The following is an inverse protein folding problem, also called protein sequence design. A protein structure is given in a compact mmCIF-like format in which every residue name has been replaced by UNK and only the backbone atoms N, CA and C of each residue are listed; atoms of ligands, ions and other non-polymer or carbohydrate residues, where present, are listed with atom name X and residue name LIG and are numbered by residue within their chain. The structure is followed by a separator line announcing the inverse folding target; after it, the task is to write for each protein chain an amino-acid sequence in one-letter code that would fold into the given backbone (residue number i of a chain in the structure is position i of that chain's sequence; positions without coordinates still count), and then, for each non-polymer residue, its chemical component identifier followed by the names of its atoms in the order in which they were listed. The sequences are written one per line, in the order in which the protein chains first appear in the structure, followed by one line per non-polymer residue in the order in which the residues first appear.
data_IF_434740661748
#
_entry.id   IF_434740661748
#
_cell.length_a   1.000
_cell.length_b   1.000
_cell.length_c   1.000
_cell.angle_alpha   90.00
_cell.angle_beta   90.00
_cell.angle_gamma   90.00
#
_symmetry.space_group_name_H-M   'P 1'
#
loop_
_entity.id
_entity.type
_entity.pdbx_description
1 polymer ?
#
# COMPACT_ATOMS: atom_id res chain seq x y z
N UNK A 1 4.43 15.23 -0.54
CA UNK A 1 3.22 14.43 -0.26
C UNK A 1 1.93 14.61 -0.87
N UNK A 2 0.79 13.11 -1.28
CA UNK A 2 -0.17 13.31 -1.23
C UNK A 2 -1.12 14.69 -0.93
N UNK A 3 -1.93 15.00 -1.36
CA UNK A 3 -2.89 16.10 -0.88
C UNK A 3 -3.84 14.92 0.86
N UNK A 4 -3.57 16.07 1.82
CA UNK A 4 -4.21 15.14 2.79
C UNK A 4 -5.79 14.71 2.19
N UNK A 5 -6.29 14.01 2.58
CA UNK A 5 -7.60 13.75 2.10
C UNK A 5 -9.14 14.27 2.60
N UNK A 6 -10.02 14.68 1.57
CA UNK A 6 -11.07 15.98 2.63
C UNK A 6 -11.64 15.24 3.78
N UNK A 7 -12.24 15.62 4.74
CA UNK A 7 -13.06 15.42 5.75
C UNK A 7 -13.89 14.80 5.35
N UNK A 8 -14.16 13.31 6.26
CA UNK A 8 -15.20 12.07 5.78
C UNK A 8 -14.35 11.15 4.78
N UNK A 9 -13.25 11.55 3.95
CA UNK A 9 -12.76 11.00 3.16
C UNK A 9 -12.36 9.42 3.59
N UNK A 10 -13.27 8.42 2.78
CA UNK A 10 -13.18 6.42 3.41
C UNK A 10 -11.32 6.67 3.28
N UNK A 11 -10.64 6.97 3.09
CA UNK A 11 -9.06 6.79 2.50
C UNK A 11 -8.53 6.76 4.07
N UNK A 12 -7.63 5.93 4.57
CA UNK A 12 -6.44 5.99 5.26
C UNK A 12 -5.64 7.36 4.84
N UNK A 13 -4.86 8.50 5.33
CA UNK A 13 -4.03 8.69 4.56
C UNK A 13 -3.11 8.66 5.42
N UNK A 14 -1.61 8.94 4.78
CA UNK A 14 -0.16 8.69 4.69
C UNK A 14 0.42 9.44 6.02
N UNK A 15 0.37 8.76 7.41
CA UNK A 15 1.20 9.17 8.47
C UNK A 15 3.03 9.52 8.12
N UNK A 16 3.47 10.22 8.55
CA UNK A 16 4.71 10.89 8.73
C UNK A 16 5.87 9.91 9.34
N UNK A 17 6.73 9.39 9.12
CA UNK A 17 7.69 8.47 9.55
C UNK A 17 7.67 7.11 9.37
N UNK A 18 6.67 7.20 8.70
CA UNK A 18 6.30 5.25 8.25
C UNK A 18 6.97 5.08 6.90
N UNK A 19 7.69 5.84 6.09
CA UNK A 19 8.55 5.44 5.10
C UNK A 19 9.91 5.33 5.28
N UNK A 20 10.56 4.39 5.38
CA UNK A 20 11.89 4.50 5.61
C UNK A 20 12.61 4.27 4.17
N UNK A 21 13.68 5.33 4.14
CA UNK A 21 14.70 5.57 2.86
C UNK A 21 15.38 4.00 3.05
N UNK A 22 15.77 2.84 2.50
CA UNK A 22 16.55 1.72 2.90
C UNK A 22 17.73 2.04 2.03
N UNK A 23 18.70 3.17 2.47
CA UNK A 23 20.13 3.83 1.38
C UNK A 23 20.87 2.45 1.09
N UNK A 24 20.87 1.50 1.80
CA UNK A 24 22.16 0.15 1.48
C UNK A 24 21.28 -0.39 0.91
N UNK A 25 20.25 -0.87 0.67
CA UNK A 25 19.54 -1.52 0.02
C UNK A 25 19.13 -0.69 -1.34
N UNK A 26 19.08 0.75 -1.57
CA UNK A 26 19.05 1.47 -2.70
C UNK A 26 17.18 1.31 -3.15
N UNK A 27 16.19 1.53 -1.79
CA UNK A 27 14.93 1.51 -2.09
C UNK A 27 14.22 2.25 -0.91
N UNK A 28 12.95 1.66 -0.59
CA UNK A 28 11.93 2.32 0.25
C UNK A 28 11.52 0.94 0.95
N UNK A 29 10.97 1.70 2.22
CA UNK A 29 10.04 0.20 2.76
C UNK A 29 8.72 1.52 3.54
N UNK A 30 7.47 0.73 2.75
CA UNK A 30 6.22 1.32 3.23
C UNK A 30 6.13 0.58 4.21
N UNK A 31 6.09 0.86 5.42
CA UNK A 31 5.19 0.62 6.56
C UNK A 31 3.32 1.10 6.45
N UNK A 32 2.09 -0.30 7.01
CA UNK A 32 1.32 0.34 6.94
C UNK A 32 0.57 1.84 6.60
N UNK A 33 1.04 2.43 7.98
CA UNK A 33 0.24 3.58 8.16
C UNK A 33 0.79 4.67 7.32
N UNK A 34 1.75 4.33 6.59
CA UNK A 34 2.60 5.51 5.55
C UNK A 34 2.17 5.42 4.00
N UNK A 35 0.83 4.69 3.95
CA UNK A 35 0.20 4.29 2.63
C UNK A 35 -0.96 4.91 3.12
N UNK A 36 -1.57 5.59 1.80
CA UNK A 36 -2.74 5.87 1.44
C UNK A 36 -3.92 4.76 1.48
N UNK A 37 -4.79 4.26 2.02
CA UNK A 37 -5.38 3.02 2.16
C UNK A 37 -6.49 3.31 2.04
N UNK A 38 -7.49 2.61 0.86
CA UNK A 38 -8.95 3.02 0.38
C UNK A 38 -9.58 2.05 1.46
N UNK A 39 -10.72 2.98 2.23
CA UNK A 39 -11.45 2.25 3.21
C UNK A 39 -10.91 2.09 4.40
N UNK A 40 -9.24 3.28 4.35
CA UNK A 40 -8.39 2.26 5.54
C UNK A 40 -8.79 3.08 6.51
N UNK A 41 -9.94 3.67 6.96
CA UNK A 41 -10.18 5.08 7.82
C UNK A 41 -11.42 4.10 8.53
N UNK A 42 -11.97 2.93 8.22
CA UNK A 42 -12.94 2.30 7.99
C UNK A 42 -13.19 0.58 8.28
N UNK A 43 -12.95 0.95 9.83
CA UNK A 43 -13.30 -0.30 10.95
C UNK A 43 -13.65 -1.56 10.66
N UNK A 44 -14.67 -1.17 9.97
CA UNK A 44 -15.26 -2.65 9.00
C UNK A 44 -14.34 -3.38 8.00
N UNK A 45 -13.60 -2.47 7.62
CA UNK A 45 -12.81 -3.51 6.12
C UNK A 45 -11.36 -3.28 6.71
N UNK A 46 -10.73 -2.26 7.47
CA UNK A 46 -9.15 -2.75 7.99
C UNK A 46 -9.15 -2.65 9.34
N UNK A 47 -8.18 -3.19 10.08
CA UNK A 47 -7.57 -2.71 11.08
C UNK A 47 -5.69 -2.43 10.76
N UNK A 48 -5.58 -1.17 11.32
CA UNK A 48 -4.65 -0.61 10.86
C UNK A 48 -3.54 -1.55 12.36
N UNK A 49 -2.32 -1.22 12.23
CA UNK A 49 -1.31 -1.47 13.16
C UNK A 49 -1.55 -0.38 14.21
N UNK A 50 -1.44 -0.72 15.75
CA UNK A 50 -1.28 0.67 16.72
C UNK A 50 -0.05 1.95 16.53
N UNK A 51 -0.37 2.78 16.90
CA UNK A 51 0.93 3.61 16.53
C UNK A 51 2.05 3.09 17.13
N UNK A 52 3.16 3.10 16.40
CA UNK A 52 4.43 2.75 17.11
C UNK A 52 4.56 1.54 17.04
N UNK A 53 3.76 0.90 16.54
CA UNK A 53 3.69 -0.93 16.38
C UNK A 53 4.39 -1.17 14.88
N UNK A 54 5.37 -1.88 14.57
CA UNK A 54 5.30 -2.62 13.24
C UNK A 54 4.83 -3.51 12.57
N UNK A 55 3.03 -3.79 13.11
CA UNK A 55 2.20 -4.43 12.60
C UNK A 55 2.23 -4.71 11.05
N UNK A 56 1.04 -5.85 10.96
CA UNK A 56 0.77 -5.37 9.16
C UNK A 56 -0.98 -4.90 9.34
N UNK A 57 -1.46 -4.52 8.42
CA UNK A 57 -2.34 -4.21 7.83
C UNK A 57 -3.65 -4.85 7.35
N UNK A 58 -4.22 -5.39 8.23
CA UNK A 58 -5.22 -6.40 8.21
C UNK A 58 -6.33 -6.11 7.29
N UNK A 59 -6.77 -6.93 6.21
CA UNK A 59 -8.18 -6.61 5.48
C UNK A 59 -9.01 -7.68 5.90
N UNK A 60 -10.73 -7.35 5.88
CA UNK A 60 -11.73 -7.95 6.47
C UNK A 60 -12.41 -8.19 5.44
N UNK A 61 -12.91 -9.08 5.31
CA UNK A 61 -14.45 -9.72 4.59
C UNK A 61 -14.60 -9.00 2.93
N UNK A 62 -13.04 -8.90 2.11
CA UNK A 62 -13.17 -8.37 0.79
C UNK A 62 -11.83 -9.14 0.36
N UNK A 63 -11.49 -9.19 -0.79
CA UNK A 63 -10.23 -9.53 -1.58
C UNK A 63 -9.43 -8.88 -2.46
N UNK A 64 -9.67 -7.49 -2.31
CA UNK A 64 -8.78 -7.02 -3.42
C UNK A 64 -8.73 -5.79 -2.64
N UNK A 65 -7.46 -4.69 -2.55
CA UNK A 65 -7.11 -3.24 -1.87
C UNK A 65 -6.20 -2.73 -2.97
N UNK A 66 -6.45 -1.45 -2.65
CA UNK A 66 -6.02 -0.18 -3.46
C UNK A 66 -4.99 0.50 -2.26
N UNK A 67 -3.63 0.77 -2.63
CA UNK A 67 -2.95 1.68 -1.98
C UNK A 67 -2.54 2.38 -2.74
N UNK A 68 -1.85 3.95 -1.97
CA UNK A 68 -1.07 4.74 -3.22
C UNK A 68 0.52 4.99 -1.46
N UNK A 69 1.88 4.82 -2.35
CA UNK A 69 2.70 5.33 -1.42
C UNK A 69 3.24 6.57 -2.15
N UNK A 70 4.27 7.30 -0.93
CA UNK A 70 4.71 8.47 -2.28
C UNK A 70 6.38 8.54 -0.92
N UNK A 71 7.32 8.73 -1.75
CA UNK A 71 8.94 9.25 -1.46
C UNK A 71 8.79 10.65 -0.98
N UNK A 72 9.79 10.91 -0.13
CA UNK A 72 10.05 12.48 -0.30
C UNK A 72 11.02 12.99 -1.38
N UNK A 73 11.66 11.91 -2.35
CA UNK A 73 12.21 12.46 -3.72
C UNK A 73 11.15 11.65 -4.78
N UNK A 74 11.65 12.31 -5.36
CA UNK A 74 11.30 11.84 -6.59
C UNK A 74 11.74 10.98 -7.40
N UNK A 75 11.02 9.53 -8.06
CA UNK A 75 11.58 8.22 -8.62
C UNK A 75 12.47 9.01 -10.06
N UNK A 76 13.84 8.00 -10.02
CA UNK A 76 14.43 8.53 -11.07
C UNK A 76 13.71 8.05 -12.25
N UNK A 77 13.53 9.19 -13.69
CA UNK A 77 12.89 8.96 -14.40
C UNK A 77 13.76 7.50 -15.37
N UNK A 78 13.03 7.08 -16.17
CA UNK A 78 13.88 5.69 -17.26
C UNK A 78 14.53 4.50 -16.20
N UNK A 79 14.18 4.55 -14.51
CA UNK A 79 14.71 3.29 -13.92
C UNK A 79 13.68 2.57 -14.05
N UNK A 80 14.36 0.90 -13.79
CA UNK A 80 13.40 0.20 -13.26
C UNK A 80 12.98 0.21 -11.83
N UNK A 81 12.29 -0.19 -11.44
CA UNK A 81 11.72 -0.44 -9.64
C UNK A 81 11.27 -1.83 -9.94
N UNK A 82 11.08 -2.33 -8.74
CA UNK A 82 10.75 -3.72 -8.12
C UNK A 82 9.41 -3.15 -7.20
N UNK A 83 8.24 -3.38 -7.04
CA UNK A 83 7.66 -3.50 -5.73
C UNK A 83 7.34 -5.10 -5.77
N UNK A 84 7.26 -5.00 -3.84
CA UNK A 84 7.13 -6.59 -3.80
C UNK A 84 6.02 -5.59 -2.15
N UNK A 85 5.33 -6.80 -1.69
CA UNK A 85 4.25 -6.86 -1.09
C UNK A 85 4.48 -8.10 -0.05
N UNK A 86 4.42 -8.10 1.06
CA UNK A 86 4.26 -9.17 2.25
C UNK A 86 3.02 -9.61 2.48
N UNK A 87 2.07 -10.80 1.95
CA UNK A 87 1.05 -10.99 2.46
C UNK A 87 1.27 -12.14 3.00
N UNK A 88 0.19 -11.91 4.23
CA UNK A 88 -0.13 -13.21 4.69
C UNK A 88 -1.76 -13.44 4.58
N UNK A 89 -1.76 -14.46 4.54
CA UNK A 89 -3.41 -15.10 4.58
C UNK A 89 -3.82 -15.76 5.79
N UNK A 90 -4.85 -15.29 6.38
CA UNK A 90 -5.46 -15.95 7.86
C UNK A 90 -6.23 -17.62 6.77
N UNK A 91 -5.88 -18.21 8.04
CA UNK A 91 -6.15 -19.93 7.58
C UNK A 91 -7.53 -19.82 7.59
N UNK A 92 -8.18 -19.15 7.77
CA UNK A 92 -10.02 -19.29 7.73
C UNK A 92 -10.63 -18.76 6.12
N UNK A 93 -9.57 -18.03 5.70
CA UNK A 93 -9.26 -17.50 4.60
C UNK A 93 -9.25 -18.22 3.26
N UNK A 94 -10.57 -17.72 2.18
CA UNK A 94 -10.53 -18.67 0.77
C UNK A 94 -10.59 -17.70 -0.01
N UNK A 95 -9.92 -17.93 -1.38
CA UNK A 95 -9.82 -17.32 -2.52
C UNK A 95 -8.36 -16.66 -2.93
N UNK A 96 -7.22 -17.26 -2.14
CA UNK A 96 -6.19 -16.93 -2.38
C UNK A 96 -5.26 -18.16 -2.85
N UNK A 97 -5.85 -19.45 -2.71
CA UNK A 97 -5.03 -21.07 -2.80
C UNK A 97 -5.24 -20.79 -4.30
N UNK A 98 -6.27 -20.89 -5.42
CA UNK A 98 -6.88 -21.29 -6.56
C UNK A 98 -6.96 -20.03 -7.42
N UNK A 99 -6.75 -18.68 -6.99
CA UNK A 99 -7.11 -18.05 -7.79
C UNK A 99 -5.94 -16.98 -8.26
N UNK A 100 -5.90 -16.26 -9.89
CA UNK A 100 -4.59 -15.69 -9.72
C UNK A 100 -4.63 -14.03 -9.06
N UNK A 101 -3.72 -14.08 -8.16
CA UNK A 101 -3.61 -12.55 -8.06
C UNK A 101 -2.77 -11.54 -9.23
N UNK A 102 -3.85 -10.73 -9.44
CA UNK A 102 -3.86 -9.75 -9.97
C UNK A 102 -2.99 -8.27 -9.49
N UNK A 103 -1.69 -7.59 -9.88
CA UNK A 103 -1.52 -6.65 -9.13
C UNK A 103 -1.22 -5.47 -10.18
N UNK A 104 -2.09 -4.32 -10.26
CA UNK A 104 -1.73 -3.05 -11.25
C UNK A 104 -0.86 -1.85 -10.26
N UNK A 105 0.14 -1.37 -11.01
CA UNK A 105 1.37 -0.79 -10.54
C UNK A 105 1.51 0.56 -11.25
N UNK A 106 0.70 1.93 -10.65
CA UNK A 106 1.23 3.12 -11.29
C UNK A 106 2.18 4.21 -10.63
N UNK A 107 2.79 4.52 -11.46
CA UNK A 107 3.57 5.87 -11.15
C UNK A 107 3.41 7.08 -11.58
N UNK A 108 3.54 7.82 -10.94
CA UNK A 108 2.93 9.63 -11.08
C UNK A 108 1.52 9.35 -11.46
N UNK A 109 1.21 10.95 -11.72
CA UNK A 109 -0.47 11.05 -12.30
C UNK A 109 -0.82 10.63 -14.02
N UNK A 110 0.18 10.25 -14.33
CA UNK A 110 0.15 10.38 -16.03
C UNK A 110 0.06 9.03 -16.66
N UNK A 111 0.25 7.48 -16.25
CA UNK A 111 0.98 6.08 -16.46
C UNK A 111 -0.41 5.20 -16.80
N UNK A 112 -0.70 4.86 -17.88
CA UNK A 112 -1.12 4.15 -18.36
C UNK A 112 -0.88 2.86 -17.87
N UNK A 113 -1.04 1.91 -16.89
CA UNK A 113 -1.13 0.96 -16.86
C UNK A 113 -0.66 -0.09 -17.42
N UNK A 114 0.42 -0.94 -17.85
CA UNK A 114 0.56 -2.02 -18.82
C UNK A 114 0.54 -3.37 -17.59
N UNK A 115 -0.61 -4.55 -18.05
CA UNK A 115 -0.38 -5.50 -17.58
C UNK A 115 0.27 -6.43 -18.55
N UNK A 116 0.92 -7.34 -18.02
CA UNK A 116 2.07 -8.60 -18.10
C UNK A 116 1.14 -9.57 -17.56
N UNK A 117 0.63 -10.71 -18.28
CA UNK A 117 0.20 -12.22 -18.21
C UNK A 117 1.71 -12.89 -17.63
#
# INVERSE_FOLDING_TARGET
MPPKSLPNSPHHDPEEGYVQDLQEANGWLFKPRGLNIVWGNDDRYWCLPPEGEDGPAELKGVTWFEVTGSTKENLKRGKKYEISFLVSVNTGASCWNDLPIFIMATVGTGGSGRWKE
#
